data_IF_886781124363
#
_entry.id   IF_886781124363
#
_cell.length_a   1.000
_cell.length_b   1.000
_cell.length_c   1.000
_cell.angle_alpha   90.00
_cell.angle_beta   90.00
_cell.angle_gamma   90.00
#
_symmetry.space_group_name_H-M   'P 1'
#
loop_
_entity.id
_entity.type
_entity.pdbx_description
1 polymer ?
#
# COMPACT_ATOMS: atom_id res chain seq x y z
N UNK A 1 33.55 15.93 22.88
CA UNK A 1 32.01 16.54 23.16
C UNK A 1 32.14 16.55 21.11
N UNK A 2 31.06 15.76 20.74
CA UNK A 2 30.56 15.15 19.73
C UNK A 2 29.78 16.45 19.21
N UNK A 3 29.56 17.28 18.10
CA UNK A 3 28.34 17.94 17.86
C UNK A 3 27.25 16.84 17.50
N UNK A 4 25.98 17.48 18.39
CA UNK A 4 24.95 17.55 18.48
C UNK A 4 23.84 17.66 16.98
N UNK A 5 24.04 16.86 15.99
CA UNK A 5 23.81 16.59 14.28
C UNK A 5 22.12 17.76 14.89
N UNK A 6 21.68 18.65 14.72
CA UNK A 6 20.61 19.18 14.29
C UNK A 6 20.10 18.44 13.07
N UNK A 7 18.91 17.49 13.55
CA UNK A 7 18.71 17.30 11.99
C UNK A 7 17.38 18.28 11.45
N UNK A 8 17.38 18.78 10.76
CA UNK A 8 16.57 19.50 9.97
C UNK A 8 14.94 19.57 10.10
N UNK A 9 14.16 20.21 10.21
CA UNK A 9 12.73 19.89 10.39
C UNK A 9 12.29 19.28 8.82
N UNK A 10 12.98 19.43 7.80
CA UNK A 10 12.36 18.95 6.86
C UNK A 10 13.12 17.27 6.19
N UNK A 11 14.24 17.11 6.83
CA UNK A 11 14.82 15.60 7.26
C UNK A 11 14.10 14.36 7.95
N UNK A 12 13.08 15.11 8.40
CA UNK A 12 12.38 14.42 9.79
C UNK A 12 10.67 14.24 8.97
N UNK A 13 10.71 15.49 7.76
CA UNK A 13 9.58 15.35 7.91
C UNK A 13 9.74 14.22 6.09
N UNK A 14 10.40 14.34 5.52
CA UNK A 14 10.72 13.97 4.10
C UNK A 14 11.02 12.00 4.45
N UNK A 15 11.06 11.66 5.92
CA UNK A 15 11.36 10.36 6.37
C UNK A 15 9.98 10.04 6.93
N UNK A 16 8.88 10.75 7.36
CA UNK A 16 7.61 10.32 7.35
C UNK A 16 6.82 10.42 6.17
N UNK A 17 7.18 10.60 5.03
CA UNK A 17 6.24 10.73 3.74
C UNK A 17 6.56 9.51 3.28
N UNK A 18 7.66 8.94 2.88
CA UNK A 18 8.15 7.58 2.47
C UNK A 18 7.86 6.81 2.63
N UNK A 19 6.96 6.31 3.83
CA UNK A 19 6.21 5.08 4.30
C UNK A 19 5.10 5.52 3.63
N UNK A 20 4.12 6.63 3.69
CA UNK A 20 3.04 7.55 3.53
C UNK A 20 2.97 7.07 2.05
N UNK A 21 4.03 7.17 0.93
CA UNK A 21 3.95 7.45 -0.40
C UNK A 21 3.64 5.94 -0.87
N UNK A 22 4.42 4.73 -0.39
CA UNK A 22 4.44 3.06 0.04
C UNK A 22 3.47 2.67 -0.05
N UNK A 23 2.36 3.44 1.14
CA UNK A 23 0.99 2.85 1.37
C UNK A 23 -0.29 3.23 0.13
N UNK A 24 -0.05 4.78 -0.05
CA UNK A 24 -0.58 5.46 -1.30
C UNK A 24 -0.42 4.32 -2.54
N UNK A 25 1.24 3.69 -2.98
CA UNK A 25 1.15 3.40 -3.97
C UNK A 25 0.50 1.51 -4.12
N UNK A 26 0.75 1.22 -3.19
CA UNK A 26 0.06 -0.02 -2.91
C UNK A 26 -1.79 -0.30 -3.16
N UNK A 27 -2.50 1.07 -2.18
CA UNK A 27 -3.61 1.14 -3.08
C UNK A 27 -4.22 1.28 -4.07
N UNK A 28 -3.00 2.09 -4.68
CA UNK A 28 -3.26 2.39 -6.50
C UNK A 28 -3.48 1.09 -7.27
N UNK A 29 -1.80 0.46 -6.68
CA UNK A 29 -1.84 -1.39 -6.99
C UNK A 29 -2.98 -1.86 -6.71
N UNK A 30 -3.93 -2.05 -5.92
CA UNK A 30 -5.31 -2.50 -5.96
C UNK A 30 -6.17 -2.09 -6.28
N UNK A 31 -6.39 -0.99 -6.69
CA UNK A 31 -7.71 -0.06 -7.34
C UNK A 31 -7.36 -0.71 -8.56
N UNK A 32 -6.62 -0.76 -9.30
CA UNK A 32 -5.48 -0.92 -10.84
C UNK A 32 -6.03 -2.47 -10.77
N UNK A 33 -5.43 -3.06 -9.92
CA UNK A 33 -6.11 -4.45 -10.07
C UNK A 33 -7.58 -4.68 -10.07
N UNK A 34 -8.43 -4.32 -9.46
CA UNK A 34 -9.38 -4.25 -9.77
C UNK A 34 -10.05 -3.82 -11.26
N UNK A 35 -9.77 -2.79 -12.23
CA UNK A 35 -9.53 -1.85 -12.75
C UNK A 35 -9.36 -3.29 -14.25
N UNK A 36 -8.10 -3.94 -14.03
CA UNK A 36 -7.88 -4.80 -14.53
C UNK A 36 -8.79 -6.24 -14.71
N UNK A 37 -9.01 -6.71 -13.80
CA UNK A 37 -10.03 -7.52 -12.84
C UNK A 37 -11.56 -7.34 -14.01
N UNK A 38 -11.87 -6.52 -14.23
CA UNK A 38 -12.96 -5.70 -15.24
C UNK A 38 -12.94 -6.09 -16.37
N UNK A 39 -11.58 -6.14 -16.76
CA UNK A 39 -11.25 -6.00 -18.63
C UNK A 39 -10.76 -7.35 -18.46
N UNK A 40 -11.20 -8.62 -17.60
CA UNK A 40 -10.68 -9.66 -17.95
C UNK A 40 -9.60 -10.06 -18.06
N UNK A 41 -8.52 -9.12 -17.56
CA UNK A 41 -7.17 -9.58 -17.39
C UNK A 41 -6.94 -9.75 -16.07
N UNK A 42 -7.27 -11.23 -15.54
CA UNK A 42 -6.93 -11.56 -14.47
C UNK A 42 -5.57 -11.78 -13.83
N UNK A 43 -4.34 -11.85 -14.64
CA UNK A 43 -3.16 -12.01 -14.69
C UNK A 43 -2.33 -10.97 -13.92
N UNK A 44 -2.93 -9.73 -15.09
CA UNK A 44 -2.49 -8.61 -14.28
C UNK A 44 -2.53 -8.23 -12.77
N UNK A 45 -4.31 -8.29 -13.32
CA UNK A 45 -4.63 -8.02 -11.55
C UNK A 45 -4.18 -8.66 -10.58
N UNK A 46 -4.19 -9.90 -10.50
CA UNK A 46 -3.46 -10.91 -8.87
C UNK A 46 -1.64 -10.10 -9.07
N UNK A 47 -1.02 -9.77 -10.50
CA UNK A 47 0.07 -9.43 -10.17
C UNK A 47 0.44 -8.08 -9.65
N UNK A 48 -0.64 -7.42 -9.83
CA UNK A 48 -1.27 -6.06 -9.17
C UNK A 48 -1.21 -5.88 -7.22
N UNK A 49 -2.07 -7.48 -6.89
CA UNK A 49 -2.24 -7.37 -5.77
C UNK A 49 -1.07 -8.29 -5.11
N UNK A 50 -0.21 -8.77 -6.04
CA UNK A 50 0.73 -9.39 -5.38
C UNK A 50 1.94 -8.17 -5.05
N UNK A 51 1.45 -7.36 -5.83
CA UNK A 51 2.91 -6.53 -5.79
C UNK A 51 2.51 -5.23 -4.92
N UNK A 52 0.91 -4.89 -4.87
CA UNK A 52 0.58 -4.41 -3.37
C UNK A 52 0.66 -4.92 -1.56
N UNK A 53 0.55 -5.76 -2.00
CA UNK A 53 1.13 -7.13 -0.93
C UNK A 53 2.49 -6.57 -0.25
N UNK A 54 3.51 -6.89 -1.28
CA UNK A 54 5.15 -6.41 -1.25
C UNK A 54 5.01 -4.99 -0.27
N UNK A 55 4.61 -4.05 -1.23
CA UNK A 55 4.88 -2.71 -1.34
C UNK A 55 3.99 -2.20 0.36
N UNK A 56 2.75 -2.77 0.82
CA UNK A 56 2.05 -2.43 1.87
C UNK A 56 3.07 -3.07 3.22
N UNK A 57 3.67 -4.86 2.88
CA UNK A 57 4.17 -5.10 4.14
C UNK A 57 6.05 -4.47 4.59
N UNK A 58 6.44 -3.74 3.07
CA UNK A 58 7.78 -2.93 3.01
C UNK A 58 7.55 -1.83 3.74
N UNK A 59 6.19 -0.69 3.63
CA UNK A 59 6.19 0.27 4.19
C UNK A 59 5.83 0.47 5.61
N UNK A 60 4.68 -0.64 6.08
CA UNK A 60 4.91 -1.01 7.78
C UNK A 60 5.72 -1.45 8.16
N UNK A 61 6.68 -1.79 7.87
CA UNK A 61 8.08 -2.24 8.52
C UNK A 61 8.85 -1.16 7.78
N UNK A 62 9.47 -0.33 7.41
CA UNK A 62 9.76 1.11 6.96
C UNK A 62 9.29 1.88 8.48
N UNK A 63 8.23 2.38 8.49
CA UNK A 63 7.52 3.05 9.21
C UNK A 63 7.27 2.46 11.17
N UNK A 64 7.65 1.42 10.96
CA UNK A 64 8.14 0.62 12.59
C UNK A 64 9.70 1.21 12.44
N UNK A 65 10.35 0.86 11.57
CA UNK A 65 12.14 0.89 11.52
C UNK A 65 12.73 2.89 12.09
N UNK A 66 11.54 3.43 11.20
CA UNK A 66 11.71 4.80 11.15
C UNK A 66 11.35 5.39 12.76
N UNK A 67 10.49 4.79 13.76
CA UNK A 67 10.70 5.46 14.76
C UNK A 67 9.24 6.55 14.37
N UNK A 68 8.69 6.63 13.07
CA UNK A 68 7.93 7.55 12.20
C UNK A 68 6.46 6.95 11.82
N UNK A 69 5.87 6.59 12.88
CA UNK A 69 4.25 6.42 12.60
C UNK A 69 3.71 7.39 12.88
N UNK A 70 3.27 8.01 11.99
CA UNK A 70 2.48 8.81 12.10
C UNK A 70 0.82 8.60 11.91
N UNK A 71 -0.16 9.22 12.66
CA UNK A 71 -1.94 8.36 12.92
C UNK A 71 -2.02 8.60 11.51
N UNK A 72 -1.89 9.44 10.87
CA UNK A 72 -2.21 9.54 9.12
C UNK A 72 -1.87 8.39 8.42
N UNK A 73 -0.84 7.70 9.26
CA UNK A 73 -0.11 6.74 8.18
C UNK A 73 -0.51 5.33 8.36
N UNK A 74 -0.93 5.30 10.10
CA UNK A 74 -1.85 3.85 10.33
C UNK A 74 -2.95 4.09 9.81
N UNK A 75 -3.77 5.29 9.63
CA UNK A 75 -5.09 4.78 9.11
C UNK A 75 -4.88 4.58 7.54
N UNK A 76 -3.93 5.23 6.33
CA UNK A 76 -3.47 5.02 5.41
C UNK A 76 -2.99 3.32 4.93
N UNK A 77 -2.64 2.84 5.94
CA UNK A 77 -1.64 1.32 6.62
C UNK A 77 -2.74 0.53 6.58
N UNK A 78 -4.18 1.14 7.43
CA UNK A 78 -5.51 0.35 7.83
C UNK A 78 -6.09 -0.01 6.50
N UNK A 79 -6.24 1.14 5.21
CA UNK A 79 -6.64 1.53 4.54
C UNK A 79 -6.77 0.20 3.68
N UNK A 80 -5.03 0.75 3.31
CA UNK A 80 -4.33 -0.47 1.96
C UNK A 80 -5.04 -1.68 2.48
N UNK A 81 -4.39 -2.60 3.45
CA UNK A 81 -4.94 -3.59 4.22
C UNK A 81 -6.34 -4.09 3.96
N UNK A 82 -7.57 -3.05 4.27
CA UNK A 82 -8.65 -3.24 4.07
C UNK A 82 -8.98 -3.43 2.54
N UNK A 83 -8.66 -2.80 1.82
CA UNK A 83 -8.74 -2.53 0.45
C UNK A 83 -7.82 -3.94 -0.40
N UNK A 84 -6.63 -4.15 -0.37
CA UNK A 84 -5.85 -5.09 -0.92
C UNK A 84 -5.89 -6.20 -0.91
N UNK A 85 -6.32 -6.74 0.25
CA UNK A 85 -6.71 -7.95 1.25
C UNK A 85 -8.72 -7.95 1.38
N UNK A 86 -8.88 -7.35 2.03
CA UNK A 86 -10.09 -7.55 1.99
C UNK A 86 -11.44 -7.51 0.87
N UNK A 87 -10.95 -6.28 0.02
CA UNK A 87 -12.05 -6.21 -1.11
C UNK A 87 -11.33 -6.63 -2.35
N UNK A 88 -10.51 -6.25 -3.07
CA UNK A 88 -9.97 -6.78 -4.20
C UNK A 88 -9.60 -8.02 -4.59
N UNK A 89 -9.14 -9.12 -3.52
CA UNK A 89 -8.76 -10.61 -4.19
C UNK A 89 -10.68 -11.36 -4.45
N UNK A 90 -11.49 -10.86 -3.59
CA UNK A 90 -13.00 -11.33 -3.26
C UNK A 90 -13.39 -10.88 -4.88
N UNK A 91 -13.35 -9.47 -4.92
CA UNK A 91 -14.29 -9.13 -6.40
C UNK A 91 -13.71 -9.92 -8.05
N UNK A 92 -11.75 -9.91 -7.68
CA UNK A 92 -11.20 -10.74 -8.77
C UNK A 92 -11.77 -11.91 -9.07
N UNK A 93 -12.09 -12.92 -7.81
CA UNK A 93 -12.87 -13.70 -8.27
C UNK A 93 -14.28 -14.06 -8.44
N UNK A 94 -15.17 -13.07 -8.30
CA UNK A 94 -16.32 -12.39 -8.83
C UNK A 94 -16.06 -12.10 -10.55
N UNK A 95 -15.19 -11.33 -10.48
CA UNK A 95 -15.45 -11.42 -11.91
C UNK A 95 -14.88 -12.58 -13.06
N UNK A 96 -14.00 -13.25 -12.51
CA UNK A 96 -13.22 -14.13 -12.73
C UNK A 96 -14.78 -15.72 -12.70
N UNK A 97 -15.24 -15.75 -11.83
CA UNK A 97 -15.81 -16.94 -12.16
C UNK A 97 -17.78 -16.81 -11.83
N UNK A 98 -18.07 -15.73 -11.53
CA UNK A 98 -19.35 -15.65 -11.18
C UNK A 98 -20.79 -14.50 -11.86
N UNK A 99 -19.33 -13.17 -12.54
CA UNK A 99 -19.63 -12.19 -13.73
C UNK A 99 -20.87 -12.89 -14.52
N UNK A 100 -20.90 -14.13 -15.45
CA UNK A 100 -21.23 -14.55 -16.50
C UNK A 100 -22.15 -15.36 -16.07
N UNK A 101 -22.61 -16.09 -14.50
CA UNK A 101 -23.65 -17.24 -14.45
C UNK A 101 -24.54 -16.34 -14.02
#
# INVERSE_FOLDING_TARGET
>A
MRPSSEKSGADLALIQLLPNALTITAICAGLSAIRFGVNGNYVLAVQLILLACVLDGLDGRLARLLRSSSPMGAELDSLADFLNFGVVPPLILYFWALQDM
#
